data_IF_057968945791
#
_entry.id   IF_057968945791
#
_cell.length_a   1.000
_cell.length_b   1.000
_cell.length_c   1.000
_cell.angle_alpha   90.00
_cell.angle_beta   90.00
_cell.angle_gamma   90.00
#
_symmetry.space_group_name_H-M   'P 1'
#
loop_
_entity.id
_entity.type
_entity.pdbx_description
1 polymer ?
#
# COMPACT_ATOMS: atom_id res chain seq x y z
N UNK A 1 -11.41 -10.82 14.04
CA UNK A 1 -11.35 -9.10 13.16
C UNK A 1 -11.72 -9.43 11.96
N UNK A 2 -11.36 -10.73 11.12
CA UNK A 2 -12.18 -10.45 9.65
C UNK A 2 -13.09 -10.77 9.51
N UNK A 3 -14.13 -11.37 10.35
CA UNK A 3 -15.68 -11.61 10.46
C UNK A 3 -16.12 -9.91 10.48
N UNK A 4 -15.91 -9.24 11.15
CA UNK A 4 -16.17 -7.91 11.18
C UNK A 4 -16.34 -7.17 9.78
N UNK A 5 -15.15 -7.27 8.94
CA UNK A 5 -14.85 -6.78 8.51
C UNK A 5 -15.54 -7.43 7.20
N UNK A 6 -16.24 -8.86 7.03
CA UNK A 6 -16.87 -9.35 6.19
C UNK A 6 -18.63 -8.80 6.67
N UNK A 7 -19.52 -8.24 7.43
CA UNK A 7 -20.35 -8.11 7.84
C UNK A 7 -20.19 -6.27 7.28
N UNK A 8 -19.34 -5.50 7.74
CA UNK A 8 -19.31 -4.16 7.08
C UNK A 8 -18.76 -4.23 5.49
N UNK A 9 -17.90 -4.88 5.24
CA UNK A 9 -17.35 -4.61 3.30
C UNK A 9 -17.44 -6.03 3.14
N UNK A 10 -18.61 -6.93 2.65
CA UNK A 10 -18.19 -8.13 2.32
C UNK A 10 -17.53 -7.97 0.72
N UNK A 11 -17.29 -7.11 0.09
CA UNK A 11 -16.31 -7.10 -1.29
C UNK A 11 -15.35 -6.98 -0.94
N UNK A 12 -14.59 -5.85 -0.01
CA UNK A 12 -13.03 -6.63 0.28
C UNK A 12 -12.69 -7.27 1.29
N UNK A 13 -13.77 -8.41 2.41
CA UNK A 13 -13.14 -8.71 2.97
C UNK A 13 -12.89 -9.89 2.34
N UNK A 14 -12.84 -10.68 0.69
CA UNK A 14 -12.51 -11.54 0.73
C UNK A 14 -10.89 -11.16 -0.04
N UNK A 15 -11.03 -9.71 -0.60
CA UNK A 15 -9.95 -9.12 -0.91
C UNK A 15 -8.46 -9.26 0.17
N UNK A 16 -8.98 -8.64 1.34
CA UNK A 16 -7.52 -8.88 2.63
C UNK A 16 -7.39 -9.88 2.80
N UNK A 17 -6.60 -10.82 2.93
CA UNK A 17 -5.98 -11.74 3.14
C UNK A 17 -5.98 -11.69 4.71
N UNK A 18 -6.87 -12.76 5.73
CA UNK A 18 -6.34 -12.70 7.21
C UNK A 18 -4.87 -12.65 8.11
N UNK A 19 -4.14 -12.85 6.92
CA UNK A 19 -2.55 -12.79 7.78
C UNK A 19 -2.20 -11.22 7.21
N UNK A 20 -3.37 -10.28 6.93
CA UNK A 20 -2.62 -8.91 6.60
C UNK A 20 -3.35 -8.11 7.66
N UNK A 21 -2.88 -8.16 8.92
CA UNK A 21 -3.88 -7.43 9.81
C UNK A 21 -3.71 -6.05 9.92
N UNK A 22 -3.18 -5.36 9.29
CA UNK A 22 -2.73 -3.70 8.74
C UNK A 22 -3.72 -3.41 8.24
N UNK A 23 -4.31 -4.24 6.91
CA UNK A 23 -5.22 -3.77 5.81
C UNK A 23 -6.69 -4.08 6.71
N UNK A 24 -6.59 -4.73 7.61
CA UNK A 24 -7.52 -5.22 8.08
C UNK A 24 -8.06 -4.21 9.18
N UNK A 25 -7.51 -3.90 9.93
CA UNK A 25 -7.48 -2.72 10.64
C UNK A 25 -8.08 -1.50 10.26
N UNK A 26 -6.86 -1.02 9.40
CA UNK A 26 -7.34 0.10 8.32
C UNK A 26 -8.56 0.08 7.36
N UNK A 27 -8.68 -0.51 7.41
CA UNK A 27 -10.35 -0.83 6.71
C UNK A 27 -11.67 -0.39 7.68
N UNK A 28 -11.65 -1.60 9.31
CA UNK A 28 -12.42 -0.72 9.87
C UNK A 28 -12.23 0.39 10.64
N UNK A 29 -10.97 1.00 11.20
CA UNK A 29 -10.79 2.81 10.98
C UNK A 29 -11.37 2.98 9.84
N UNK A 30 -11.52 2.91 8.73
CA UNK A 30 -12.13 3.78 7.95
C UNK A 30 -13.61 4.18 7.86
N UNK A 31 -13.93 2.55 8.21
CA UNK A 31 -15.22 2.12 8.56
C UNK A 31 -15.54 3.11 9.93
N UNK A 32 -15.23 2.80 10.85
CA UNK A 32 -15.42 3.80 12.26
C UNK A 32 -15.18 5.24 12.15
N UNK A 33 -14.50 6.09 11.28
CA UNK A 33 -14.43 7.43 11.64
C UNK A 33 -15.36 7.50 9.87
N UNK A 34 -15.80 7.54 9.25
CA UNK A 34 -16.13 7.62 8.22
C UNK A 34 -17.62 7.58 8.01
N UNK A 35 -17.88 6.50 8.68
CA UNK A 35 -18.86 5.66 8.38
C UNK A 35 -19.25 5.28 6.99
N UNK A 36 -18.44 5.11 6.65
CA UNK A 36 -17.94 4.85 4.25
C UNK A 36 -17.18 3.00 4.54
N UNK A 37 -17.94 2.36 3.54
CA UNK A 37 -16.73 1.24 3.94
C UNK A 37 -15.54 1.66 2.67
N UNK A 38 -14.61 0.97 2.93
CA UNK A 38 -13.37 0.87 2.12
C UNK A 38 -14.02 0.64 0.76
N UNK A 39 -14.43 0.01 0.48
CA UNK A 39 -14.90 -0.07 -1.08
C UNK A 39 -16.04 1.30 -1.52
N UNK A 40 -16.76 1.69 -0.94
CA UNK A 40 -17.39 3.12 -1.06
C UNK A 40 -15.97 4.10 -1.35
N UNK A 41 -15.56 4.28 -0.47
CA UNK A 41 -14.57 5.25 -0.94
C UNK A 41 -13.52 5.18 -2.15
N UNK A 42 -12.99 4.18 -2.30
CA UNK A 42 -12.42 3.57 -3.35
C UNK A 42 -13.26 3.82 -4.57
N UNK A 43 -14.72 3.55 -4.56
CA UNK A 43 -15.02 3.84 -5.98
C UNK A 43 -15.71 5.45 -5.98
N UNK A 44 -16.32 6.15 -4.78
CA UNK A 44 -16.06 7.44 -5.21
C UNK A 44 -14.55 8.20 -5.27
N UNK A 45 -13.93 7.70 -4.98
CA UNK A 45 -11.96 8.17 -5.69
C UNK A 45 -12.20 8.10 -7.15
N UNK A 46 -12.72 6.64 -7.52
CA UNK A 46 -11.83 6.31 -8.70
C UNK A 46 -12.62 7.36 -9.86
N UNK A 47 -14.80 7.41 -9.24
CA UNK A 47 -15.66 8.11 -10.38
C UNK A 47 -14.99 9.65 -10.10
N UNK A 48 -14.63 10.54 -9.32
CA UNK A 48 -13.82 11.39 -8.81
C UNK A 48 -12.79 11.37 -9.73
N UNK A 49 -11.89 10.34 -10.19
CA UNK A 49 -10.57 10.48 -10.73
C UNK A 49 -11.22 10.57 -12.52
N UNK A 50 -12.36 9.89 -12.74
CA UNK A 50 -13.03 9.81 -14.10
C UNK A 50 -13.18 11.00 -14.15
N UNK A 51 -13.75 12.01 -13.74
CA UNK A 51 -14.23 13.10 -13.96
C UNK A 51 -13.48 14.63 -13.64
N UNK A 52 -12.58 14.42 -12.75
CA UNK A 52 -11.32 15.21 -12.99
C UNK A 52 -10.73 15.11 -14.07
N UNK A 53 -10.65 13.96 -14.93
CA UNK A 53 -9.62 13.53 -15.66
C UNK A 53 -7.88 13.90 -15.29
N UNK A 54 -7.91 13.28 -14.01
CA UNK A 54 -6.53 13.10 -13.67
C UNK A 54 -5.07 12.45 -14.61
N UNK A 55 -5.13 13.01 -15.62
CA UNK A 55 -4.36 12.45 -16.63
C UNK A 55 -3.30 13.51 -16.59
N UNK A 56 -2.71 13.54 -15.72
CA UNK A 56 -1.21 14.55 -15.78
C UNK A 56 -0.98 14.83 -17.14
N UNK A 57 -0.54 16.16 -17.57
CA UNK A 57 -0.10 16.49 -18.58
C UNK A 57 1.10 16.46 -19.19
N UNK A 58 1.42 15.28 -18.80
CA UNK A 58 2.86 14.46 -18.66
C UNK A 58 2.87 12.98 -19.76
N UNK A 59 3.47 13.06 -20.59
CA UNK A 59 3.71 11.71 -20.84
C UNK A 59 4.61 10.81 -20.14
N UNK A 60 4.09 9.67 -18.90
CA UNK A 60 4.82 8.55 -18.08
C UNK A 60 5.48 7.78 -18.53
N UNK A 61 6.99 8.03 -18.48
CA UNK A 61 7.75 6.59 -18.85
C UNK A 61 8.48 5.67 -17.90
N UNK A 62 7.77 4.76 -17.82
CA UNK A 62 7.83 3.91 -16.70
C UNK A 62 9.46 3.34 -16.93
N UNK A 63 10.67 3.52 -15.98
CA UNK A 63 11.70 2.78 -16.15
C UNK A 63 11.80 2.02 -14.74
N UNK A 64 11.65 0.24 -14.61
CA UNK A 64 12.13 -0.08 -13.83
C UNK A 64 13.91 -0.75 -13.73
N UNK A 65 14.88 -0.42 -12.46
CA UNK A 65 16.25 -1.01 -12.55
C UNK A 65 16.10 -1.81 -11.85
N UNK A 66 16.56 -3.39 -12.59
CA UNK A 66 16.27 -4.56 -11.63
C UNK A 66 17.84 -4.98 -11.90
N UNK A 67 19.04 -5.64 -11.00
CA UNK A 67 20.04 -6.48 -11.55
C UNK A 67 19.79 -7.58 -11.86
N UNK A 68 20.32 -8.35 -12.66
CA UNK A 68 20.04 -9.39 -13.30
C UNK A 68 20.49 -10.90 -12.21
N UNK A 69 20.99 -10.35 -10.94
CA UNK A 69 21.14 -11.29 -10.40
C UNK A 69 20.16 -10.87 -9.10
N UNK A 70 19.51 -11.23 -8.75
CA UNK A 70 18.33 -11.22 -7.56
C UNK A 70 19.64 -11.17 -6.05
N UNK A 71 20.33 -12.42 -6.39
CA UNK A 71 21.38 -12.67 -5.01
C UNK A 71 21.84 -11.29 -4.62
N UNK A 72 22.33 -10.33 -5.82
CA UNK A 72 22.86 -9.09 -5.44
C UNK A 72 21.98 -7.71 -4.60
N UNK A 73 20.71 -7.80 -4.46
CA UNK A 73 19.92 -7.25 -4.18
C UNK A 73 19.90 -7.43 -2.42
N UNK A 74 19.84 -8.59 -1.98
CA UNK A 74 20.16 -9.53 -0.58
C UNK A 74 21.36 -9.04 -0.07
N UNK A 75 22.51 -9.17 -0.66
CA UNK A 75 24.15 -8.86 -0.47
C UNK A 75 24.12 -7.14 -0.15
N UNK A 76 23.82 -6.28 -1.52
CA UNK A 76 23.73 -4.86 -1.36
C UNK A 76 23.05 -4.35 0.30
N UNK A 77 21.26 -5.10 0.32
CA UNK A 77 20.79 -3.88 1.12
C UNK A 77 21.77 -4.71 2.70
N UNK A 78 22.21 -5.77 2.82
CA UNK A 78 23.05 -6.00 4.55
C UNK A 78 24.29 -5.05 4.49
N UNK A 79 25.27 -4.61 3.06
CA UNK A 79 26.28 -3.55 3.37
C UNK A 79 25.71 -2.23 3.81
N UNK A 80 24.55 -1.68 2.70
CA UNK A 80 23.88 -0.45 3.01
C UNK A 80 23.54 -0.31 5.02
N UNK A 81 22.29 -1.54 4.96
CA UNK A 81 22.64 -1.48 6.48
C UNK A 81 23.51 -1.29 7.52
N UNK A 82 24.59 -1.70 7.19
CA UNK A 82 25.56 -1.54 8.38
C UNK A 82 25.85 -0.23 8.12
N UNK A 83 26.35 0.34 6.89
CA UNK A 83 27.68 1.41 6.94
C UNK A 83 26.22 2.58 7.65
N UNK A 84 25.38 2.40 7.33
CA UNK A 84 23.92 3.61 7.87
C UNK A 84 23.80 3.69 9.08
N UNK A 85 24.21 2.24 9.76
CA UNK A 85 24.41 2.82 11.09
C UNK A 85 25.62 2.89 11.84
N UNK A 86 26.52 2.70 11.05
CA UNK A 86 28.25 3.59 11.46
C UNK A 86 28.17 4.49 11.68
N UNK A 87 27.73 5.12 10.13
CA UNK A 87 27.36 7.01 10.22
C UNK A 87 26.39 7.45 11.04
N UNK A 88 25.50 6.97 12.12
CA UNK A 88 24.41 6.99 12.87
C UNK A 88 25.15 6.99 13.88
N UNK A 89 25.92 6.24 13.94
CA UNK A 89 26.92 5.96 15.47
C UNK A 89 28.16 7.33 16.07
N UNK A 90 28.23 7.53 14.76
CA UNK A 90 29.52 9.09 14.53
C UNK A 90 29.06 10.13 14.62
N UNK A 91 27.97 10.50 15.01
CA UNK A 91 27.54 11.67 15.17
C UNK A 91 26.55 11.93 16.32
#
# INVERSE_FOLDING_TARGET
>A
MHHKLAQVDPESAPRIHANDPQRLQRALEIFLVSGKTMTQLHAEEQEAKKENGDSLPFNFHFFAIQPEDRKRITSADCRSISTNVERRLSK
#
